data_IF_055574816007
#
_entry.id   IF_055574816007
#
_cell.length_a   1.000
_cell.length_b   1.000
_cell.length_c   1.000
_cell.angle_alpha   90.00
_cell.angle_beta   90.00
_cell.angle_gamma   90.00
#
_symmetry.space_group_name_H-M   'P 1'
#
loop_
_entity.id
_entity.type
_entity.pdbx_description
1 polymer ?
#
# COMPACT_ATOMS: atom_id res chain seq x y z
N UNK A 1 28.82 6.78 -11.29
CA UNK A 1 27.46 6.65 -11.15
C UNK A 1 28.01 6.07 -9.82
N UNK A 2 27.82 6.72 -8.67
CA UNK A 2 27.88 6.25 -6.90
C UNK A 2 26.71 5.59 -6.94
N UNK A 3 26.56 4.06 -6.40
CA UNK A 3 25.32 3.80 -5.80
C UNK A 3 25.74 4.47 -4.46
N UNK A 4 24.92 5.86 -4.37
CA UNK A 4 24.31 5.69 -3.40
C UNK A 4 23.51 5.04 -2.22
N UNK A 5 24.61 3.98 -1.52
CA UNK A 5 23.80 3.72 -0.38
C UNK A 5 22.54 4.23 0.42
N UNK A 6 21.43 4.43 0.01
CA UNK A 6 20.60 4.99 0.68
C UNK A 6 19.99 4.35 1.84
N UNK A 7 20.33 4.43 2.85
CA UNK A 7 20.19 3.90 3.90
C UNK A 7 19.07 3.16 4.38
N UNK A 8 18.75 1.48 4.66
CA UNK A 8 17.97 1.14 4.92
C UNK A 8 16.97 1.68 5.35
N UNK A 9 17.07 2.03 6.51
CA UNK A 9 16.51 2.79 8.25
C UNK A 9 15.33 4.00 7.23
N UNK A 10 16.00 4.46 6.13
CA UNK A 10 14.73 5.45 5.39
C UNK A 10 13.58 4.53 4.72
N UNK A 11 13.97 3.49 4.05
CA UNK A 11 12.97 2.73 3.48
C UNK A 11 12.29 2.17 4.24
N UNK A 12 12.70 2.09 5.64
CA UNK A 12 11.90 1.28 6.27
C UNK A 12 10.69 2.45 7.22
N UNK A 13 11.07 3.41 7.43
CA UNK A 13 10.61 4.64 8.43
C UNK A 13 9.42 5.08 6.97
N UNK A 14 10.06 5.76 5.72
CA UNK A 14 9.00 5.69 5.03
C UNK A 14 7.84 4.49 4.46
N UNK A 15 8.31 3.50 3.99
CA UNK A 15 7.50 2.61 4.48
C UNK A 15 6.24 2.13 5.30
N UNK A 16 6.74 2.46 7.04
CA UNK A 16 5.64 2.55 7.91
C UNK A 16 4.85 3.75 7.53
N UNK A 17 5.70 4.62 7.60
CA UNK A 17 4.53 6.32 7.72
C UNK A 17 3.58 6.45 6.15
N UNK A 18 4.10 5.50 5.02
CA UNK A 18 3.42 5.62 4.15
C UNK A 18 2.19 4.54 4.35
N UNK A 19 2.45 3.65 4.48
CA UNK A 19 1.56 2.60 5.15
C UNK A 19 0.35 3.17 5.76
N UNK A 20 1.09 3.76 7.28
CA UNK A 20 -0.15 4.07 8.31
C UNK A 20 -0.95 5.10 7.55
N UNK A 21 -0.29 6.00 6.41
CA UNK A 21 -1.44 7.07 5.63
C UNK A 21 -2.62 6.54 4.65
N UNK A 22 -1.51 5.20 3.97
CA UNK A 22 -2.61 4.79 3.59
C UNK A 22 -4.12 4.02 4.56
N UNK A 23 -3.88 3.24 5.39
CA UNK A 23 -4.66 2.69 6.16
C UNK A 23 -5.90 3.51 6.89
N UNK A 24 -5.13 4.55 7.49
CA UNK A 24 -6.07 5.73 7.75
C UNK A 24 -6.83 6.11 6.71
N UNK A 25 -6.48 6.59 5.72
CA UNK A 25 -7.44 6.79 4.42
C UNK A 25 -8.47 5.96 4.02
N UNK A 26 -8.12 4.66 3.75
CA UNK A 26 -8.81 3.71 3.96
C UNK A 26 -9.84 3.05 5.12
N UNK A 27 -9.39 3.87 6.16
CA UNK A 27 -10.54 3.63 7.74
C UNK A 27 -11.74 4.49 7.22
N UNK A 28 -11.15 5.47 6.69
CA UNK A 28 -12.42 6.65 6.37
C UNK A 28 -13.22 6.34 5.14
N UNK A 29 -13.43 5.07 4.57
CA UNK A 29 -13.95 4.86 3.48
C UNK A 29 -15.43 4.88 3.47
N UNK A 30 -16.30 4.87 4.65
CA UNK A 30 -17.44 4.58 5.31
C UNK A 30 -18.13 6.41 5.21
N UNK A 31 -17.19 6.81 4.92
CA UNK A 31 -17.31 8.47 5.32
C UNK A 31 -17.98 9.14 3.58
N UNK A 32 -17.17 7.95 2.83
CA UNK A 32 -17.31 8.76 1.47
C UNK A 32 -18.22 7.89 0.56
N UNK A 33 -19.46 6.88 1.63
CA UNK A 33 -19.96 6.02 1.25
C UNK A 33 -19.31 4.67 0.29
N UNK A 34 -18.40 4.42 0.93
CA UNK A 34 -17.48 3.47 0.37
C UNK A 34 -17.52 2.36 1.41
N UNK A 35 -17.39 1.15 0.83
CA UNK A 35 -17.64 -0.28 2.06
C UNK A 35 -16.40 -0.67 3.18
N UNK A 36 -16.33 -0.64 4.11
CA UNK A 36 -15.78 -0.60 4.43
C UNK A 36 -14.52 -2.07 4.39
N UNK A 37 -13.74 -1.54 3.96
CA UNK A 37 -12.69 -2.98 3.56
C UNK A 37 -11.57 -3.13 4.54
N UNK A 38 -11.59 -4.47 4.71
CA UNK A 38 -10.51 -5.03 6.21
C UNK A 38 -9.27 -5.33 5.57
N UNK A 39 -8.49 -5.00 4.86
CA UNK A 39 -7.29 -5.70 3.89
C UNK A 39 -6.39 -6.46 5.16
N UNK A 40 -6.54 -5.89 6.84
CA UNK A 40 -5.53 -6.49 7.35
C UNK A 40 -6.17 -7.92 7.62
N UNK A 41 -7.10 -8.30 7.98
CA UNK A 41 -8.32 -9.22 7.88
C UNK A 41 -8.14 -10.13 6.42
N UNK A 42 -8.41 -9.79 5.30
CA UNK A 42 -8.22 -10.65 4.19
C UNK A 42 -6.68 -11.11 4.22
N UNK A 43 -5.82 -10.31 4.34
CA UNK A 43 -3.85 -10.98 4.28
C UNK A 43 -4.13 -11.76 5.02
N UNK A 44 -4.17 -11.38 6.46
CA UNK A 44 -3.98 -12.53 7.32
C UNK A 44 -4.69 -13.73 7.48
N UNK A 45 -5.67 -13.79 6.54
CA UNK A 45 -6.73 -15.16 6.62
C UNK A 45 -6.23 -15.80 5.62
N UNK A 46 -5.01 -15.70 4.60
CA UNK A 46 -3.95 -16.31 3.90
C UNK A 46 -3.08 -16.96 3.98
N UNK A 47 -2.80 -16.54 5.97
CA UNK A 47 -2.27 -17.52 7.07
C UNK A 47 -2.62 -18.36 7.75
N UNK A 48 -3.76 -17.46 8.44
CA UNK A 48 -4.90 -17.93 9.57
C UNK A 48 -5.84 -17.81 9.52
N UNK A 49 -6.88 -18.88 10.09
CA UNK A 49 -8.58 -18.54 10.22
C UNK A 49 -8.99 -17.73 11.35
N UNK A 50 -7.82 -17.98 12.14
CA UNK A 50 -8.55 -17.45 13.83
C UNK A 50 -8.28 -16.04 13.34
N UNK A 51 -9.39 -15.47 13.39
CA UNK A 51 -9.63 -13.99 13.21
C UNK A 51 -8.67 -12.81 14.11
N UNK A 52 -8.91 -12.92 14.91
CA UNK A 52 -7.55 -12.11 16.08
C UNK A 52 -6.38 -12.34 15.48
N UNK A 53 -6.24 -14.14 15.40
CA UNK A 53 -4.58 -13.66 14.90
C UNK A 53 -4.36 -13.08 13.12
N UNK A 54 -5.21 -13.20 12.51
CA UNK A 54 -5.67 -12.69 11.18
C UNK A 54 -4.98 -11.21 10.84
N UNK A 55 -5.93 -10.72 11.93
CA UNK A 55 -6.03 -9.38 11.86
C UNK A 55 -4.76 -8.63 12.18
N UNK A 56 -3.86 -9.71 13.42
CA UNK A 56 -2.83 -8.77 13.49
C UNK A 56 -1.68 -9.27 12.48
N UNK A 57 -1.63 -10.81 11.96
CA UNK A 57 -0.97 -10.99 10.78
C UNK A 57 -0.90 -10.26 9.47
N UNK A 58 -1.90 -10.20 9.24
CA UNK A 58 -2.58 -9.24 8.14
C UNK A 58 -1.85 -7.79 8.33
N UNK A 59 -1.88 -7.37 10.11
CA UNK A 59 -0.87 -5.58 9.69
C UNK A 59 0.47 -5.98 9.47
N UNK A 60 1.27 -6.82 9.81
CA UNK A 60 2.28 -7.36 9.66
C UNK A 60 2.68 -7.31 8.62
N UNK A 61 1.97 -7.80 7.63
CA UNK A 61 1.99 -8.26 6.10
C UNK A 61 2.32 -6.97 5.48
N UNK A 62 0.98 -5.81 5.83
CA UNK A 62 0.84 -4.99 5.26
C UNK A 62 1.55 -3.74 5.09
N UNK A 63 2.27 -3.50 6.69
CA UNK A 63 3.33 -3.22 7.01
C UNK A 63 4.75 -3.20 5.88
N UNK A 64 5.07 -4.56 6.29
CA UNK A 64 5.81 -5.43 5.93
C UNK A 64 6.36 -4.89 4.25
N UNK A 65 4.75 -5.80 3.53
CA UNK A 65 5.03 -5.02 2.28
C UNK A 65 5.20 -3.31 2.00
N UNK A 66 4.44 -2.50 2.24
CA UNK A 66 4.65 -1.14 2.83
C UNK A 66 6.20 -1.10 2.75
N UNK A 67 6.81 -1.28 3.62
CA UNK A 67 8.77 -1.65 3.50
C UNK A 67 9.12 -1.59 2.50
N UNK A 68 8.77 -3.34 1.92
CA UNK A 68 9.28 -3.82 0.62
C UNK A 68 9.32 -2.45 -0.62
N UNK A 69 7.96 -2.38 -0.87
CA UNK A 69 7.91 -1.44 -1.93
C UNK A 69 8.10 0.22 -1.47
N UNK A 70 8.29 0.29 -0.27
CA UNK A 70 9.52 2.08 -0.17
C UNK A 70 10.59 1.58 -0.61
N UNK A 71 11.08 0.00 -0.35
CA UNK A 71 12.56 -0.25 -0.65
C UNK A 71 12.40 -0.21 -2.50
N UNK A 72 11.59 -1.06 -3.09
CA UNK A 72 11.50 -0.94 -4.40
C UNK A 72 11.27 0.35 -4.97
N UNK A 73 10.73 1.39 -4.36
CA UNK A 73 10.69 2.72 -4.77
C UNK A 73 12.37 3.43 -4.81
N UNK A 74 12.58 3.14 -3.74
CA UNK A 74 14.39 3.71 -3.93
C UNK A 74 15.38 3.17 -5.02
N UNK A 75 15.08 2.22 -5.69
CA UNK A 75 15.63 1.69 -6.38
C UNK A 75 15.15 1.84 -7.71
N UNK A 76 14.20 2.29 -7.96
CA UNK A 76 13.47 3.22 -8.81
C UNK A 76 13.32 4.65 -9.49
N UNK A 77 13.27 5.08 -8.43
CA UNK A 77 13.14 6.68 -8.50
C UNK A 77 14.22 7.42 -9.12
N UNK A 78 15.50 7.04 -8.96
CA UNK A 78 16.53 7.64 -9.93
C UNK A 78 16.92 7.41 -11.05
N UNK A 79 15.86 7.21 -12.33
CA UNK A 79 15.68 6.55 -13.21
C UNK A 79 14.79 7.41 -13.80
N UNK A 80 13.77 8.43 -12.90
CA UNK A 80 12.73 9.45 -13.51
C UNK A 80 13.11 11.01 -12.68
N UNK A 81 13.38 11.48 -14.30
CA UNK A 81 13.87 13.13 -13.75
C UNK A 81 12.56 13.67 -13.67
N UNK A 82 12.27 13.58 -12.30
CA UNK A 82 10.81 14.74 -11.74
C UNK A 82 11.23 14.77 -10.23
N UNK A 83 10.28 15.70 -9.60
CA UNK A 83 10.40 16.06 -8.48
C UNK A 83 10.06 14.74 -7.11
N UNK A 84 10.74 15.17 -6.26
CA UNK A 84 9.87 14.14 -5.31
C UNK A 84 8.66 13.74 -4.81
N UNK A 85 7.78 14.62 -5.21
CA UNK A 85 6.23 14.46 -5.18
C UNK A 85 5.91 14.12 -6.58
N UNK A 86 6.52 14.17 -7.49
CA UNK A 86 5.88 13.76 -8.94
C UNK A 86 6.49 12.33 -8.77
N UNK A 87 8.01 11.77 -8.49
CA UNK A 87 8.13 10.59 -8.99
C UNK A 87 7.54 10.24 -7.82
N UNK A 88 6.73 10.49 -6.39
CA UNK A 88 6.13 9.15 -5.77
C UNK A 88 4.10 9.47 -6.05
N UNK A 89 3.81 9.99 -6.95
CA UNK A 89 2.42 10.18 -7.43
C UNK A 89 2.63 9.26 -8.12
N UNK A 90 3.62 9.05 -9.16
CA UNK A 90 3.67 8.86 -10.38
C UNK A 90 3.78 6.80 -9.85
N UNK A 91 4.95 6.60 -8.75
CA UNK A 91 4.53 5.36 -8.25
C UNK A 91 3.35 4.90 -7.47
N UNK A 92 3.05 5.81 -7.13
CA UNK A 92 1.86 5.47 -5.90
C UNK A 92 0.40 4.75 -6.73
N UNK A 93 0.52 5.84 -8.18
CA UNK A 93 -0.53 5.40 -9.40
C UNK A 93 -0.31 4.21 -10.34
N UNK A 94 1.23 3.63 -9.73
CA UNK A 94 1.52 2.50 -10.68
C UNK A 94 1.05 0.89 -9.94
N UNK A 95 1.61 1.73 -8.62
CA UNK A 95 0.74 0.48 -7.62
C UNK A 95 -0.56 0.19 -7.48
N UNK A 96 -1.31 1.58 -7.42
CA UNK A 96 -2.61 1.27 -8.03
C UNK A 96 -3.03 0.39 -8.89
N UNK A 97 -2.82 0.76 -10.07
CA UNK A 97 -2.85 -0.05 -11.20
C UNK A 97 -2.86 -1.24 -10.93
N UNK A 98 -1.61 -2.27 -10.60
CA UNK A 98 -0.88 -3.25 -10.22
C UNK A 98 -1.92 -3.72 -9.39
N UNK A 99 -1.99 -3.21 -8.24
CA UNK A 99 -3.21 -3.82 -7.38
C UNK A 99 -4.91 -4.20 -7.80
N UNK A 100 -5.36 -2.93 -8.18
CA UNK A 100 -6.45 -2.84 -9.55
C UNK A 100 -6.91 -3.89 -10.46
N UNK A 101 -5.52 -4.27 -10.76
CA UNK A 101 -5.66 -5.30 -12.16
C UNK A 101 -5.08 -6.54 -11.69
N UNK A 102 -4.20 -6.58 -10.91
CA UNK A 102 -3.47 -8.17 -10.31
C UNK A 102 -3.84 -8.26 -8.91
N UNK A 103 -3.32 -7.98 -7.80
CA UNK A 103 -3.69 -7.89 -6.55
C UNK A 103 -5.39 -8.38 -5.84
N UNK A 104 -5.94 -7.57 -6.40
CA UNK A 104 -7.55 -7.79 -5.86
C UNK A 104 -8.14 -8.71 -6.78
N UNK A 105 -8.07 -9.33 -7.68
CA UNK A 105 -7.97 -10.55 -8.18
C UNK A 105 -7.23 -11.45 -7.43
N UNK A 106 -6.50 -11.45 -7.67
CA UNK A 106 -5.65 -12.35 -6.95
C UNK A 106 -6.18 -13.01 -5.53
N UNK A 107 -6.57 -11.53 -4.53
CA UNK A 107 -7.21 -11.28 -3.29
C UNK A 107 -8.46 -12.74 -3.59
N UNK A 108 -9.28 -12.27 -4.30
CA UNK A 108 -10.17 -12.69 -4.74
C UNK A 108 -10.52 -14.44 -4.75
N UNK A 109 -9.27 -14.91 -5.61
CA UNK A 109 -8.84 -16.45 -5.56
C UNK A 109 -8.44 -16.76 -4.85
N UNK A 110 -7.75 -16.63 -3.89
CA UNK A 110 -6.68 -16.96 -2.62
C UNK A 110 -7.75 -16.80 -1.02
N UNK A 111 -8.64 -15.83 -0.40
CA UNK A 111 -8.75 -15.36 0.19
C UNK A 111 -9.83 -16.36 0.84
N UNK A 112 -9.82 -17.35 1.65
CA UNK A 112 -10.82 -18.33 2.52
C UNK A 112 -12.15 -17.79 2.68
N UNK A 113 -11.72 -16.29 2.95
CA UNK A 113 -13.03 -15.39 3.34
C UNK A 113 -13.63 -15.47 2.28
N UNK A 114 -13.02 -15.11 1.17
CA UNK A 114 -14.18 -14.70 -0.53
C UNK A 114 -14.07 -16.46 -1.37
N UNK A 115 -14.11 -16.98 -1.23
CA UNK A 115 -13.68 -18.56 -1.41
C UNK A 115 -15.17 -19.38 -0.97
N UNK A 116 -14.92 -18.95 0.58
CA UNK A 116 -16.21 -19.41 1.45
C UNK A 116 -17.76 -18.22 1.60
N UNK A 117 -17.88 -18.00 0.45
CA UNK A 117 -18.71 -16.62 0.99
C UNK A 117 -18.92 -16.10 1.84
N UNK A 118 -17.94 -15.83 2.62
CA UNK A 118 -18.03 -14.77 3.95
C UNK A 118 -17.32 -13.48 3.84
N UNK A 119 -16.74 -13.35 2.22
CA UNK A 119 -16.78 -11.88 1.70
C UNK A 119 -17.11 -11.62 0.59
N UNK A 120 -17.39 -10.69 0.22
CA UNK A 120 -17.61 -10.41 -1.41
C UNK A 120 -15.83 -10.06 -1.97
N UNK A 121 -16.24 -10.58 -3.02
CA UNK A 121 -15.01 -11.10 -4.10
C UNK A 121 -14.74 -9.88 -4.60
N UNK A 122 -13.78 -8.96 -4.33
CA UNK A 122 -13.22 -7.16 -4.92
C UNK A 122 -13.48 -7.35 -6.39
N UNK A 123 -13.27 -8.19 -7.43
CA UNK A 123 -13.00 -8.29 -9.00
C UNK A 123 -12.17 -7.29 -9.09
N UNK A 124 -11.94 -6.91 -10.54
CA UNK A 124 -11.37 -6.69 -11.22
C UNK A 124 -12.01 -4.84 -10.59
N UNK A 125 -10.50 -3.52 -10.79
CA UNK A 125 -10.66 -2.33 -10.21
C UNK A 125 -11.92 -2.11 -9.35
N UNK A 126 -12.04 -3.43 -8.27
CA UNK A 126 -12.84 -3.38 -7.09
C UNK A 126 -14.30 -3.30 -7.39
N UNK A 127 -14.56 -3.82 -8.83
CA UNK A 127 -16.22 -3.63 -9.51
C UNK A 127 -17.45 -3.86 -8.27
N UNK A 128 -17.11 -4.42 -7.42
CA UNK A 128 -17.99 -5.17 -6.28
C UNK A 128 -18.47 -4.33 -5.36
N UNK A 129 -17.53 -3.74 -5.21
CA UNK A 129 -17.52 -2.63 -4.48
C UNK A 129 -17.47 -0.98 -4.67
N UNK A 130 -17.65 -1.24 -5.85
CA UNK A 130 -18.37 0.11 -6.50
C UNK A 130 -17.43 0.88 -6.93
N UNK A 131 -17.26 1.85 -7.48
CA UNK A 131 -16.03 2.85 -8.56
C UNK A 131 -15.31 3.45 -7.26
N UNK A 132 -16.23 4.50 -6.15
CA UNK A 132 -16.18 5.06 -4.92
C UNK A 132 -14.69 4.29 -4.42
N UNK A 133 -14.32 2.89 -4.30
CA UNK A 133 -13.63 2.28 -3.67
C UNK A 133 -12.35 2.61 -4.38
N UNK A 134 -12.61 1.52 -5.50
CA UNK A 134 -11.50 2.04 -6.64
C UNK A 134 -10.47 3.81 -5.99
N UNK A 135 -11.38 4.71 -6.33
CA UNK A 135 -10.82 5.87 -6.30
C UNK A 135 -10.17 5.88 -4.99
N UNK A 136 -11.12 5.59 -4.02
CA UNK A 136 -9.98 5.72 -2.42
C UNK A 136 -9.05 4.93 -2.11
N UNK A 137 -9.09 3.64 -3.06
CA UNK A 137 -7.67 3.40 -3.22
C UNK A 137 -6.42 3.41 -3.83
N UNK A 138 -7.01 4.06 -5.25
CA UNK A 138 -6.17 5.28 -5.89
C UNK A 138 -5.86 6.60 -5.12
N UNK A 139 -6.68 7.27 -4.31
CA UNK A 139 -5.66 8.37 -3.59
C UNK A 139 -4.85 7.93 -2.20
N UNK A 140 -5.76 6.70 -1.83
CA UNK A 140 -4.84 6.43 -0.81
C UNK A 140 -3.31 5.65 -1.11
N UNK A 141 -3.22 5.47 -1.99
CA UNK A 141 -1.77 4.67 -2.66
C UNK A 141 -1.11 6.14 -3.27
N UNK A 142 -1.88 6.85 -3.73
CA UNK A 142 -1.17 8.04 -4.16
C UNK A 142 -0.42 9.22 -3.02
N UNK A 143 -1.20 8.73 -1.98
CA UNK A 143 -0.33 9.68 -0.77
C UNK A 143 0.14 8.55 0.10
N UNK A 144 0.33 7.47 -0.29
CA UNK A 144 1.59 6.23 0.37
C UNK A 144 2.87 6.77 -0.84
N UNK A 145 2.75 6.89 -1.96
CA UNK A 145 3.65 7.24 -2.68
C UNK A 145 4.22 8.58 -2.87
N UNK A 146 3.22 9.60 -2.23
CA UNK A 146 4.09 10.63 -2.44
C UNK A 146 4.95 11.10 -0.98
N UNK A 147 4.32 10.11 0.16
CA UNK A 147 4.76 10.05 1.46
C UNK A 147 5.94 9.68 1.67
N UNK A 148 6.56 8.60 0.96
CA UNK A 148 7.64 7.68 0.50
C UNK A 148 8.45 8.09 -0.53
N UNK A 149 8.50 9.11 -1.39
CA UNK A 149 8.52 9.75 -2.15
C UNK A 149 9.37 11.24 -1.44
N UNK A 150 8.66 11.61 -0.71
CA UNK A 150 8.81 12.99 0.14
C UNK A 150 10.07 12.63 0.98
N UNK A 151 9.44 11.25 1.81
CA UNK A 151 10.72 11.05 2.62
C UNK A 151 12.00 10.33 2.52
N UNK A 152 11.80 9.79 1.31
CA UNK A 152 13.39 9.36 0.74
C UNK A 152 14.13 9.87 -0.22
N UNK A 153 13.79 11.07 -0.87
CA UNK A 153 14.11 12.02 -1.50
C UNK A 153 14.68 13.11 -0.82
N UNK A 154 13.74 13.84 0.24
CA UNK A 154 13.94 14.95 0.95
C UNK A 154 15.53 14.60 1.68
N UNK A 155 16.41 15.34 2.16
CA UNK A 155 17.16 16.33 2.79
C UNK A 155 17.22 15.89 4.65
N UNK A 156 15.47 16.09 4.51
CA UNK A 156 15.27 16.09 5.89
C UNK A 156 15.72 15.16 7.32
N UNK A 157 15.80 13.65 6.44
CA UNK A 157 16.52 12.17 6.75
C UNK A 157 17.75 12.26 6.54
N UNK A 158 18.27 12.84 5.91
CA UNK A 158 20.00 13.42 5.63
C UNK A 158 20.59 13.73 7.11
N UNK A 159 19.70 14.17 7.83
CA UNK A 159 20.22 14.92 9.26
C UNK A 159 20.12 13.88 10.60
N UNK A 160 19.03 12.95 10.02
CA UNK A 160 18.77 12.46 11.33
C UNK A 160 19.59 10.93 11.20
N UNK A 161 20.29 10.32 10.11
CA UNK A 161 20.96 9.36 9.79
C UNK A 161 22.85 9.42 9.12
N UNK A 162 22.98 10.47 9.48
CA UNK A 162 24.21 11.20 9.64
C UNK A 162 24.95 11.19 10.96
#
# INVERSE_FOLDING_TARGET
MTHQNIPWRRAYFAGILGTLVFSVLLHFAPMVGSPRLNLPLWGGTLITLNLGAATLVGYGLEFGIGVLLARLYQSWAPRIKSSPVGRGALYGLLLWAVLMLFGLPLFGMLSPLVSHGLMLSPGIFAWHYGLSTALLFMVSLLMYGISVGYLIDTPVLKRLAG
#
